data_IF_808499689397
#
_entry.id   IF_808499689397
#
_cell.length_a   1.000
_cell.length_b   1.000
_cell.length_c   1.000
_cell.angle_alpha   90.00
_cell.angle_beta   90.00
_cell.angle_gamma   90.00
#
_symmetry.space_group_name_H-M   'P 1'
#
loop_
_entity.id
_entity.type
_entity.pdbx_description
1 polymer ?
#
# COMPACT_ATOMS: atom_id res chain seq x y z
N UNK A 1 2.58 0.06 -2.20
CA UNK A 1 1.27 0.05 -1.72
C UNK A 1 0.39 0.65 -2.23
N UNK A 2 0.68 1.66 -2.99
CA UNK A 2 -0.25 2.93 -3.44
C UNK A 2 -0.51 2.45 -5.22
N UNK A 3 0.46 2.17 -6.01
CA UNK A 3 0.16 1.61 -7.41
C UNK A 3 -0.04 0.63 -7.78
N UNK A 4 -0.08 -0.25 -6.99
CA UNK A 4 -1.00 -1.50 -6.78
C UNK A 4 -2.20 -1.33 -6.64
N UNK A 5 -2.40 -0.28 -5.72
CA UNK A 5 -4.25 -0.04 -5.22
C UNK A 5 -4.97 0.66 -6.45
N UNK A 6 -4.06 1.31 -6.72
CA UNK A 6 -4.75 2.43 -7.54
C UNK A 6 -4.79 2.00 -9.35
N UNK A 7 -3.71 0.94 -9.70
CA UNK A 7 -3.70 0.22 -11.18
C UNK A 7 -4.23 -1.22 -10.86
N UNK A 8 -4.29 -1.69 -9.44
CA UNK A 8 -4.99 -3.00 -9.16
C UNK A 8 -6.89 -3.47 -9.21
N UNK A 9 -6.41 -2.17 -7.95
CA UNK A 9 -8.21 -2.22 -7.35
C UNK A 9 -8.88 -1.38 -7.77
N UNK A 10 -8.36 -0.06 -7.92
CA UNK A 10 -9.33 1.25 -8.55
C UNK A 10 -9.65 0.61 -10.17
N UNK A 11 -8.90 -0.08 -10.71
CA UNK A 11 -9.11 -0.14 -12.09
C UNK A 11 -9.75 -1.65 -12.19
N UNK A 12 -10.12 -2.16 -11.19
CA UNK A 12 -11.20 -3.57 -11.35
C UNK A 12 -10.40 -4.64 -11.44
N UNK A 13 -9.43 -4.62 -11.93
CA UNK A 13 -8.17 -5.90 -11.85
C UNK A 13 -7.87 -6.72 -10.41
N UNK A 14 -8.04 -6.15 -9.45
CA UNK A 14 -7.88 -7.04 -8.32
C UNK A 14 -9.39 -6.93 -6.91
N UNK A 15 -9.73 -7.70 -6.47
CA UNK A 15 -10.93 -6.96 -5.68
C UNK A 15 -9.79 -6.69 -4.28
N UNK A 16 -10.20 -5.71 -3.44
CA UNK A 16 -9.42 -5.03 -2.12
C UNK A 16 -8.93 -6.72 -1.32
N UNK A 17 -9.87 -7.69 -1.03
CA UNK A 17 -9.48 -9.27 -0.42
C UNK A 17 -8.42 -9.36 -1.50
N UNK A 18 -8.38 -10.00 -2.77
CA UNK A 18 -7.14 -10.33 -3.16
C UNK A 18 -5.89 -9.76 -3.07
N UNK A 19 -6.37 -8.02 -3.04
CA UNK A 19 -4.85 -7.51 -2.93
C UNK A 19 -4.42 -7.30 -1.76
N UNK A 20 -4.76 -7.58 -0.48
CA UNK A 20 -4.50 -8.24 1.07
C UNK A 20 -4.11 -9.25 0.44
N UNK A 21 -4.95 -10.23 -0.11
CA UNK A 21 -3.76 -11.54 0.13
C UNK A 21 -2.59 -11.61 -0.81
N UNK A 22 -2.12 -10.84 -1.86
CA UNK A 22 -0.94 -10.43 -2.56
C UNK A 22 0.06 -10.04 -2.00
N UNK A 23 -0.23 -8.77 -0.58
CA UNK A 23 0.91 -7.99 -0.39
C UNK A 23 1.11 -8.80 1.24
N UNK A 24 -0.06 -9.09 1.67
CA UNK A 24 0.39 -9.48 3.02
C UNK A 24 0.29 -10.86 3.30
N UNK A 25 -1.00 -11.26 3.10
CA UNK A 25 -1.19 -12.59 3.84
C UNK A 25 -0.94 -13.86 3.59
N UNK A 26 -0.37 -13.64 1.91
CA UNK A 26 -0.02 -14.94 1.45
C UNK A 26 1.41 -14.75 1.37
N UNK A 27 2.11 -13.62 1.82
CA UNK A 27 3.57 -13.69 1.92
C UNK A 27 3.85 -14.24 3.36
N UNK A 28 2.98 -13.86 4.31
CA UNK A 28 2.95 -14.52 5.69
C UNK A 28 2.88 -15.78 5.99
N UNK A 29 2.10 -16.43 4.90
CA UNK A 29 1.80 -18.37 4.72
C UNK A 29 3.07 -18.44 4.46
N UNK A 30 3.58 -18.09 3.09
CA UNK A 30 4.77 -18.61 2.34
C UNK A 30 5.67 -18.84 3.50
N UNK A 31 5.86 -17.54 4.04
CA UNK A 31 7.34 -17.46 5.35
C UNK A 31 6.96 -18.14 6.59
N UNK A 32 5.64 -18.82 6.49
CA UNK A 32 5.04 -19.63 8.00
C UNK A 32 5.25 -18.54 9.09
N UNK A 33 4.59 -17.36 9.15
CA UNK A 33 4.50 -16.58 10.16
C UNK A 33 3.17 -16.06 10.16
N UNK A 34 2.43 -16.66 9.68
CA UNK A 34 0.53 -16.45 9.66
C UNK A 34 0.38 -17.62 10.92
N UNK A 35 -0.75 -17.01 11.62
CA UNK A 35 -1.69 -15.85 11.75
C UNK A 35 -0.72 -13.76 12.13
N UNK A 36 0.57 -14.59 13.10
CA UNK A 36 1.17 -13.56 13.70
C UNK A 36 1.33 -12.44 13.29
N UNK A 37 1.44 -12.32 11.81
CA UNK A 37 1.46 -11.37 10.74
C UNK A 37 0.47 -11.77 9.27
N UNK A 38 -0.25 -10.61 8.99
CA UNK A 38 -1.11 -10.95 7.81
C UNK A 38 -2.14 -10.98 7.84
N UNK A 39 -3.07 -11.12 9.27
CA UNK A 39 -4.43 -11.01 9.46
C UNK A 39 -4.89 -9.83 10.01
N UNK A 40 -5.80 -9.57 10.65
CA UNK A 40 -6.44 -8.27 11.58
C UNK A 40 -6.70 -8.83 13.03
N UNK A 41 -7.22 -10.12 13.54
CA UNK A 41 -7.43 -10.35 15.08
C UNK A 41 -6.54 -11.24 15.19
N UNK A 42 -6.01 -10.96 16.64
CA UNK A 42 -5.39 -12.15 16.89
C UNK A 42 -3.98 -11.74 16.59
N UNK A 43 -3.46 -10.97 15.43
CA UNK A 43 -2.15 -10.93 15.22
C UNK A 43 -1.46 -9.93 16.07
N UNK A 44 -0.02 -9.69 15.40
CA UNK A 44 0.75 -7.72 15.62
C UNK A 44 0.03 -7.05 14.84
N UNK A 45 0.25 -6.08 15.73
CA UNK A 45 -0.64 -4.62 15.45
C UNK A 45 0.51 -4.04 14.22
N UNK A 46 0.71 -4.58 13.00
CA UNK A 46 0.98 -3.90 11.60
C UNK A 46 0.22 -3.68 10.89
N UNK A 47 -0.37 -2.68 11.19
CA UNK A 47 -1.76 -1.94 10.34
C UNK A 47 -0.98 -1.42 9.56
N UNK A 48 -1.99 -0.96 7.60
CA UNK A 48 -2.01 0.07 7.19
C UNK A 48 -3.12 0.55 7.17
N UNK A 49 -3.57 2.28 6.99
CA UNK A 49 -4.49 2.75 6.85
C UNK A 49 -4.18 3.54 5.66
N UNK A 50 -5.57 2.92 4.50
CA UNK A 50 -5.34 3.60 3.04
C UNK A 50 -6.22 3.93 2.91
N UNK A 51 -5.95 5.79 2.82
CA UNK A 51 -7.22 6.59 2.48
C UNK A 51 -7.29 7.54 1.08
N UNK A 52 -8.65 6.91 0.45
CA UNK A 52 -8.67 7.44 -1.12
C UNK A 52 -7.92 9.22 -0.54
N UNK A 53 -7.48 9.30 -1.93
CA UNK A 53 -6.95 11.02 -2.17
C UNK A 53 -7.54 11.74 -3.42
N UNK A 54 -7.72 12.96 -4.08
CA UNK A 54 -7.55 12.86 -5.45
C UNK A 54 -6.38 12.81 -5.81
N UNK A 55 -6.98 12.80 -7.59
CA UNK A 55 -5.75 11.78 -8.23
C UNK A 55 -4.24 13.17 -8.01
N UNK A 56 -3.15 12.58 -7.46
CA UNK A 56 -1.85 13.16 -7.54
C UNK A 56 -0.91 12.17 -8.02
N UNK A 57 0.46 12.88 -8.61
CA UNK A 57 1.45 12.30 -9.05
C UNK A 57 2.26 11.86 -7.80
N UNK A 58 2.96 10.91 -8.77
CA UNK A 58 3.98 10.31 -7.61
C UNK A 58 4.97 10.52 -7.18
N UNK A 59 5.65 11.47 -6.11
CA UNK A 59 6.60 12.40 -6.12
C UNK A 59 8.20 11.90 -6.24
N UNK A 60 8.82 12.69 -7.19
CA UNK A 60 10.09 12.48 -8.01
C UNK A 60 11.29 12.21 -6.09
N UNK A 61 11.21 12.99 -5.30
CA UNK A 61 12.23 12.74 -4.00
C UNK A 61 10.86 11.91 -3.08
N UNK A 62 11.43 10.58 -2.65
CA UNK A 62 10.91 9.57 -1.56
C UNK A 62 11.46 9.56 -0.75
N UNK A 63 11.15 9.03 0.55
CA UNK A 63 11.41 8.91 2.10
C UNK A 63 12.76 8.11 1.96
N UNK A 64 12.52 7.54 1.08
CA UNK A 64 13.96 6.87 0.36
C UNK A 64 14.72 7.73 0.13
N UNK A 65 16.34 7.62 0.92
CA UNK A 65 17.17 8.20 -0.05
C UNK A 65 17.93 7.75 -1.04
N UNK A 66 17.39 7.63 -2.01
CA UNK A 66 17.65 7.75 -3.62
C UNK A 66 17.96 8.66 -4.48
N UNK A 67 18.39 8.91 -5.76
CA UNK A 67 18.79 10.02 -6.38
C UNK A 67 17.60 10.31 -7.14
N UNK A 68 16.70 9.01 -7.82
CA UNK A 68 15.70 8.87 -8.74
C UNK A 68 14.82 7.84 -7.98
N UNK A 69 12.76 8.29 -8.39
CA UNK A 69 12.01 7.27 -8.35
C UNK A 69 11.17 6.97 -9.57
N UNK A 70 11.26 5.69 -9.89
CA UNK A 70 10.82 4.61 -11.20
C UNK A 70 9.36 5.22 -10.94
N UNK A 71 8.30 5.31 -10.40
CA UNK A 71 7.35 5.42 -10.40
C UNK A 71 7.16 7.50 -10.58
N UNK A 72 7.75 7.86 -10.38
CA UNK A 72 7.98 9.45 -10.89
C UNK A 72 6.85 9.81 -11.75
N UNK A 73 6.03 10.43 -11.83
CA UNK A 73 4.96 11.07 -12.44
C UNK A 73 3.47 10.08 -12.53
N UNK A 74 3.99 8.98 -12.11
CA UNK A 74 2.66 8.11 -12.28
C UNK A 74 1.36 8.67 -11.24
N UNK A 75 0.53 8.64 -11.81
CA UNK A 75 -0.99 8.90 -10.89
C UNK A 75 -1.34 7.98 -9.88
N UNK A 76 -1.44 8.25 -9.03
CA UNK A 76 -2.05 7.52 -7.56
C UNK A 76 -2.98 8.62 -6.64
N UNK A 77 -3.87 7.53 -6.08
CA UNK A 77 -5.33 8.00 -5.86
C UNK A 77 -5.51 7.33 -4.67
N UNK A 78 -4.00 6.91 -3.72
CA UNK A 78 -4.54 6.16 -2.13
C UNK A 78 -3.13 6.87 -1.63
N UNK A 79 -3.33 7.53 -0.32
CA UNK A 79 -2.05 8.08 0.67
C UNK A 79 -2.29 6.73 1.81
N UNK A 80 -1.07 6.23 2.10
CA UNK A 80 -0.69 5.95 3.65
C UNK A 80 -0.34 7.04 4.80
N UNK A 81 0.08 8.10 4.53
CA UNK A 81 -0.06 9.23 5.43
C UNK A 81 -1.32 10.05 5.44
N UNK A 82 -1.73 10.05 6.83
CA UNK A 82 -2.94 11.11 7.21
C UNK A 82 -2.63 12.59 6.55
N UNK A 83 -3.90 13.31 6.18
CA UNK A 83 -3.40 14.66 5.55
C UNK A 83 -3.36 15.58 6.67
N UNK A 84 -3.60 15.42 8.10
CA UNK A 84 -3.08 16.48 8.68
C UNK A 84 -1.73 15.98 9.45
N UNK A 85 -0.73 15.52 8.77
CA UNK A 85 1.44 15.23 9.07
C UNK A 85 1.82 16.27 7.86
N UNK A 86 0.84 17.10 7.41
CA UNK A 86 2.19 18.07 6.18
C UNK A 86 2.17 19.98 7.01
N UNK A 87 2.04 19.75 8.76
CA UNK A 87 2.68 21.21 9.02
C UNK A 87 4.07 20.30 10.08
#
# INVERSE_FOLDING_TARGET
MHVLWTHGVNTGRLTMNEFVAVTSANTAKIFNIYPVKGLLLGSDADLAILTPRPLTQYPQKHIIKKLFNIFEGMEITVSTFPQSVRE
#
